data_IF_073050024335
#
_entry.id   IF_073050024335
#
_cell.length_a   1.000
_cell.length_b   1.000
_cell.length_c   1.000
_cell.angle_alpha   90.00
_cell.angle_beta   90.00
_cell.angle_gamma   90.00
#
_symmetry.space_group_name_H-M   'P 1'
#
loop_
_entity.id
_entity.type
_entity.pdbx_description
1 polymer ?
#
# COMPACT_ATOMS: atom_id res chain seq x y z
N UNK A 1 -21.78 57.65 -71.87
CA UNK A 1 -22.83 57.03 -71.75
C UNK A 1 -22.15 55.78 -70.33
N UNK A 2 -22.39 55.93 -68.97
CA UNK A 2 -22.17 54.78 -68.02
C UNK A 2 -22.92 53.65 -68.44
N UNK A 3 -21.98 52.35 -67.92
CA UNK A 3 -22.44 51.66 -67.43
C UNK A 3 -20.95 50.40 -66.78
N UNK A 4 -21.35 50.45 -65.59
CA UNK A 4 -20.30 49.06 -65.04
C UNK A 4 -21.01 47.82 -65.28
N UNK A 5 -19.38 46.67 -65.26
CA UNK A 5 -19.63 45.60 -64.75
C UNK A 5 -18.34 45.18 -64.07
N UNK A 6 -18.91 44.44 -62.68
CA UNK A 6 -17.99 44.24 -61.66
C UNK A 6 -17.68 42.99 -61.58
N UNK A 7 -16.56 42.36 -60.92
CA UNK A 7 -16.42 40.96 -60.16
C UNK A 7 -16.06 39.89 -61.19
N UNK A 8 -15.31 39.13 -60.44
CA UNK A 8 -14.75 38.49 -59.23
C UNK A 8 -13.12 38.49 -59.02
N UNK A 9 -12.53 38.53 -57.99
CA UNK A 9 -11.41 38.16 -56.91
C UNK A 9 -11.84 37.04 -56.05
N UNK A 10 -11.72 35.56 -56.95
CA UNK A 10 -11.26 34.59 -55.89
C UNK A 10 -9.71 34.65 -55.66
N UNK A 11 -8.97 34.71 -54.44
CA UNK A 11 -7.85 34.42 -53.48
C UNK A 11 -8.38 33.23 -52.84
N UNK A 12 -7.89 32.28 -52.76
CA UNK A 12 -8.22 31.22 -52.43
C UNK A 12 -6.79 31.27 -50.98
N UNK A 13 -7.41 31.53 -49.81
CA UNK A 13 -6.36 31.39 -48.49
C UNK A 13 -6.21 30.28 -47.54
N UNK A 14 -5.23 29.47 -48.18
CA UNK A 14 -4.92 28.48 -47.61
C UNK A 14 -4.52 28.78 -46.13
N UNK A 15 -5.78 28.73 -45.30
CA UNK A 15 -5.51 28.66 -43.69
C UNK A 15 -4.46 27.01 -43.43
N UNK A 16 -2.98 27.31 -43.24
CA UNK A 16 -2.24 26.22 -42.44
C UNK A 16 -3.14 25.86 -40.92
N UNK A 17 -3.63 24.98 -40.31
CA UNK A 17 -3.84 24.59 -38.78
C UNK A 17 -3.02 24.36 -38.26
N UNK A 18 -1.79 25.45 -37.51
CA UNK A 18 -1.05 24.62 -36.57
C UNK A 18 -1.91 23.45 -35.49
N UNK A 19 -1.62 21.92 -35.51
CA UNK A 19 -1.86 21.32 -34.32
C UNK A 19 -0.90 21.45 -33.40
N UNK A 20 -1.57 21.68 -32.03
CA UNK A 20 -0.62 21.95 -30.71
C UNK A 20 -0.48 20.21 -30.70
N UNK A 21 1.11 20.25 -30.41
CA UNK A 21 1.35 18.95 -30.17
C UNK A 21 1.43 19.05 -28.43
N UNK A 22 0.13 17.77 -28.59
CA UNK A 22 -0.02 18.08 -26.86
C UNK A 22 1.36 16.96 -26.13
N UNK A 23 2.31 17.54 -24.95
CA UNK A 23 3.00 16.71 -24.30
C UNK A 23 2.44 15.79 -23.66
N UNK A 24 2.59 14.39 -23.69
CA UNK A 24 2.05 13.99 -23.04
C UNK A 24 2.59 13.71 -21.18
N UNK A 25 1.97 13.74 -20.59
CA UNK A 25 2.32 13.80 -18.95
C UNK A 25 3.33 12.84 -18.55
N UNK A 26 4.54 13.74 -18.50
CA UNK A 26 5.98 12.44 -18.02
C UNK A 26 4.88 11.59 -16.76
N UNK A 27 5.49 10.51 -17.25
CA UNK A 27 5.01 9.53 -15.49
C UNK A 27 6.02 9.64 -14.54
N UNK A 28 5.77 10.84 -13.78
CA UNK A 28 6.21 10.74 -12.52
C UNK A 28 6.64 9.16 -11.89
N UNK A 29 8.07 9.43 -11.75
CA UNK A 29 8.59 8.21 -11.33
C UNK A 29 7.77 7.50 -9.81
N UNK A 30 7.37 6.05 -9.91
CA UNK A 30 6.41 6.49 -8.59
C UNK A 30 7.67 5.83 -7.46
N UNK A 31 6.66 6.48 -6.20
CA UNK A 31 8.18 6.63 -4.97
C UNK A 31 8.77 5.10 -5.07
N UNK A 32 9.72 4.95 -4.71
CA UNK A 32 10.56 3.83 -4.58
C UNK A 32 10.03 3.07 -3.12
N UNK A 33 9.94 1.86 -3.32
CA UNK A 33 8.99 1.68 -2.21
C UNK A 33 10.04 1.58 -1.09
N UNK A 34 9.59 2.16 -0.09
CA UNK A 34 9.89 2.37 1.02
C UNK A 34 10.58 1.19 1.92
N UNK A 35 11.22 0.65 2.43
CA UNK A 35 11.87 -0.21 3.22
C UNK A 35 11.19 0.00 4.65
N UNK A 36 10.74 -1.48 5.09
CA UNK A 36 9.92 -2.03 5.98
C UNK A 36 8.46 -1.96 5.84
N UNK A 37 7.64 -2.82 6.82
CA UNK A 37 6.63 -3.42 6.64
C UNK A 37 5.65 -2.58 7.74
N UNK A 38 4.51 -1.88 7.16
CA UNK A 38 3.65 -1.27 8.00
C UNK A 38 2.83 -2.14 8.23
N UNK A 39 2.26 -1.93 9.73
CA UNK A 39 1.92 -3.04 10.46
C UNK A 39 0.57 -2.42 11.35
N UNK A 40 -0.77 -2.73 10.85
CA UNK A 40 -1.71 -2.19 11.45
C UNK A 40 -2.62 -3.58 12.64
N UNK A 41 -3.37 -3.05 13.69
CA UNK A 41 -4.69 -3.63 13.98
C UNK A 41 -5.49 -2.55 14.48
N UNK A 42 -6.92 -3.23 13.94
CA UNK A 42 -7.87 -2.44 13.95
C UNK A 42 -8.75 -3.34 14.72
N UNK A 43 -9.96 -2.89 15.51
CA UNK A 43 -11.01 -3.86 16.41
C UNK A 43 -12.42 -3.75 15.09
N UNK A 44 -13.18 -3.76 15.72
CA UNK A 44 -14.61 -4.04 15.15
C UNK A 44 -14.55 -3.26 14.67
N UNK A 45 -15.65 -3.50 13.66
CA UNK A 45 -15.90 -2.17 12.37
C UNK A 45 -14.88 -1.22 12.46
N UNK A 46 -13.49 -1.25 12.63
CA UNK A 46 -12.99 0.01 12.67
C UNK A 46 -13.49 1.07 13.54
N UNK A 47 -14.13 0.53 14.56
CA UNK A 47 -14.02 1.62 15.97
C UNK A 47 -12.78 1.90 16.87
N UNK A 48 -11.64 1.71 16.21
CA UNK A 48 -10.21 1.68 16.22
C UNK A 48 -9.05 1.06 15.77
N UNK A 49 -8.01 1.98 15.82
CA UNK A 49 -6.55 1.33 14.84
C UNK A 49 -5.55 2.00 15.32
N UNK A 50 -4.51 0.89 15.38
CA UNK A 50 -3.44 1.52 16.22
C UNK A 50 -2.42 0.62 14.98
N UNK A 51 -1.19 1.50 14.53
CA UNK A 51 -0.05 1.10 13.73
C UNK A 51 1.48 1.39 13.81
N UNK A 52 2.14 0.80 13.51
CA UNK A 52 3.79 1.14 13.33
C UNK A 52 4.17 0.79 11.88
N UNK A 53 5.51 1.05 11.29
CA UNK A 53 6.39 0.37 11.17
C UNK A 53 7.57 -0.30 11.82
N UNK A 54 7.41 -1.85 10.95
CA UNK A 54 8.65 -2.01 11.64
C UNK A 54 9.68 -2.25 10.36
N UNK A 55 10.71 -1.98 10.57
CA UNK A 55 12.13 -2.04 9.95
C UNK A 55 12.78 -2.98 10.43
N UNK A 56 13.44 -3.80 9.70
CA UNK A 56 14.41 -4.61 9.89
C UNK A 56 16.00 -5.06 8.91
N UNK A 57 15.57 -3.95 8.25
CA UNK A 57 17.30 -3.83 8.20
C UNK A 57 17.73 -2.48 8.23
N UNK A 58 19.20 -2.10 7.87
CA UNK A 58 20.05 -2.31 8.25
C UNK A 58 19.66 -3.71 9.38
N UNK A 59 19.63 -3.29 10.68
CA UNK A 59 19.24 -3.60 11.68
C UNK A 59 17.46 -3.30 12.38
N UNK A 60 16.93 -4.97 13.09
CA UNK A 60 15.80 -4.18 13.72
C UNK A 60 15.94 -2.81 14.26
N UNK A 61 14.83 -1.78 14.10
CA UNK A 61 14.64 -0.68 14.72
C UNK A 61 13.03 -0.20 14.50
N UNK A 62 12.81 0.93 15.00
CA UNK A 62 11.16 1.67 15.64
C UNK A 62 10.81 1.64 16.24
N UNK A 63 9.85 1.37 16.46
CA UNK A 63 8.86 1.79 17.64
C UNK A 63 8.39 0.32 18.40
N UNK A 64 8.34 -0.82 17.04
CA UNK A 64 7.87 -1.92 17.50
C UNK A 64 8.91 -2.74 18.75
N UNK A 65 7.76 -3.35 20.20
CA UNK A 65 8.64 -3.23 21.65
C UNK A 65 9.81 -4.52 21.47
N UNK A 66 8.90 -5.21 20.12
CA UNK A 66 9.90 -6.74 19.69
C UNK A 66 10.18 -6.45 18.55
N UNK A 67 10.67 -5.36 18.00
CA UNK A 67 11.41 -5.17 16.40
C UNK A 67 12.42 -6.46 16.07
N UNK A 68 13.34 -7.23 16.90
CA UNK A 68 13.95 -8.14 16.50
C UNK A 68 12.92 -9.55 16.45
N UNK A 69 12.72 -9.68 17.28
CA UNK A 69 11.57 -11.40 17.14
C UNK A 69 10.67 -11.02 16.05
N UNK A 70 9.93 -9.86 15.74
CA UNK A 70 9.38 -9.98 14.85
C UNK A 70 9.93 -9.67 13.39
N UNK A 71 11.01 -9.15 12.95
CA UNK A 71 11.83 -9.27 12.03
C UNK A 71 12.31 -10.80 11.49
N UNK A 72 12.71 -11.67 12.99
CA UNK A 72 12.97 -12.95 12.91
C UNK A 72 11.87 -13.66 12.37
N UNK A 73 10.52 -13.71 12.87
CA UNK A 73 9.43 -14.32 12.62
C UNK A 73 9.32 -14.39 10.90
N UNK A 74 9.21 -13.07 10.94
CA UNK A 74 8.81 -12.54 9.04
C UNK A 74 9.94 -13.28 8.26
N UNK A 75 11.29 -13.42 8.21
CA UNK A 75 11.63 -13.88 8.63
C UNK A 75 12.08 -15.84 8.21
N UNK A 76 11.48 -16.07 9.08
CA UNK A 76 11.35 -17.62 9.50
C UNK A 76 10.45 -18.33 8.18
N UNK A 77 9.38 -16.91 8.06
CA UNK A 77 8.22 -17.59 6.48
C UNK A 77 8.60 -17.01 5.46
N UNK A 78 9.48 -16.37 5.41
CA UNK A 78 9.97 -15.65 3.79
C UNK A 78 8.97 -14.92 3.41
N UNK A 79 8.36 -14.13 4.26
CA UNK A 79 7.09 -12.90 4.23
C UNK A 79 5.92 -13.23 3.96
N UNK A 80 5.47 -14.78 4.14
CA UNK A 80 4.55 -15.47 4.25
C UNK A 80 3.91 -15.50 5.41
N UNK A 81 3.02 -14.34 6.37
CA UNK A 81 2.52 -14.45 7.35
C UNK A 81 0.96 -15.44 7.43
N UNK A 82 0.80 -16.48 6.38
CA UNK A 82 -0.16 -17.20 6.54
C UNK A 82 0.88 -19.18 7.21
N UNK A 83 2.10 -18.84 7.11
CA UNK A 83 2.83 -19.80 7.98
C UNK A 83 3.13 -19.91 9.22
N UNK A 84 3.05 -18.23 9.56
CA UNK A 84 3.35 -18.05 11.17
C UNK A 84 2.76 -19.70 11.84
N UNK A 85 3.85 -20.18 12.78
CA UNK A 85 3.17 -21.40 13.69
C UNK A 85 2.07 -20.68 14.09
N UNK A 86 1.88 -20.13 14.95
CA UNK A 86 1.56 -19.59 16.01
C UNK A 86 1.16 -20.46 16.93
N UNK A 87 0.51 -20.57 18.03
CA UNK A 87 0.00 -21.69 19.33
C UNK A 87 -1.22 -21.67 19.78
N UNK A 88 -1.34 -22.64 19.99
CA UNK A 88 -2.56 -23.24 20.30
C UNK A 88 -3.25 -22.57 21.85
N UNK A 89 -4.19 -21.83 21.79
CA UNK A 89 -4.70 -21.27 23.09
C UNK A 89 -5.05 -21.47 23.76
N UNK A 90 -5.41 -20.85 25.03
CA UNK A 90 -6.40 -21.45 25.87
C UNK A 90 -7.70 -19.57 25.84
N UNK A 91 -8.14 -18.86 24.09
CA UNK A 91 -9.04 -18.18 24.41
C UNK A 91 -10.52 -18.66 24.60
N UNK A 92 -11.22 -17.46 24.78
CA UNK A 92 -12.31 -17.64 25.22
C UNK A 92 -12.89 -17.40 24.01
N UNK A 93 -14.34 -17.53 23.86
CA UNK A 93 -15.53 -18.01 22.72
C UNK A 93 -15.79 -16.64 22.38
N UNK A 94 -15.62 -15.85 23.24
CA UNK A 94 -16.63 -14.24 22.99
C UNK A 94 -15.92 -14.01 21.31
N UNK A 95 -16.56 -13.35 20.32
CA UNK A 95 -16.41 -12.45 19.54
C UNK A 95 -16.57 -11.25 19.12
N UNK A 96 -15.33 -10.74 19.28
CA UNK A 96 -15.00 -9.02 18.97
C UNK A 96 -13.75 -8.88 18.05
N UNK A 97 -14.17 -8.79 17.03
CA UNK A 97 -12.86 -9.03 15.77
C UNK A 97 -11.85 -8.31 16.10
N UNK A 98 -10.53 -9.04 15.71
CA UNK A 98 -9.60 -8.10 15.60
C UNK A 98 -9.07 -8.27 13.88
N UNK A 99 -8.85 -7.12 13.44
CA UNK A 99 -8.06 -7.27 11.94
C UNK A 99 -6.90 -6.77 11.66
N UNK A 100 -6.10 -7.48 11.53
CA UNK A 100 -4.01 -7.15 11.41
C UNK A 100 -3.86 -6.99 9.93
N UNK A 101 -3.19 -6.04 9.63
CA UNK A 101 -2.32 -5.82 8.09
C UNK A 101 -1.23 -5.87 8.48
N UNK A 102 -0.08 -6.14 7.32
CA UNK A 102 0.70 -6.22 6.67
C UNK A 102 1.50 -5.75 5.46
N UNK A 103 1.90 -4.21 5.17
CA UNK A 103 2.03 -4.15 3.93
C UNK A 103 3.35 -2.95 3.91
N UNK A 104 4.38 -3.94 2.96
CA UNK A 104 5.18 -2.86 2.55
C UNK A 104 6.34 -3.95 2.34
N UNK A 105 7.50 -3.62 2.33
CA UNK A 105 9.14 -4.52 2.01
C UNK A 105 9.56 -5.17 2.75
N UNK A 106 9.95 -6.61 2.78
CA UNK A 106 10.84 -7.54 3.65
C UNK A 106 11.89 -7.82 3.01
N UNK A 107 13.20 -7.09 3.08
CA UNK A 107 14.50 -8.19 2.59
C UNK A 107 14.16 -8.20 0.98
N UNK A 108 13.21 -7.23 0.44
CA UNK A 108 13.26 -7.25 -1.22
C UNK A 108 12.05 -8.21 -1.65
N UNK A 109 11.08 -8.90 -0.78
CA UNK A 109 9.50 -8.95 -0.92
C UNK A 109 8.51 -8.24 -0.71
N UNK A 110 7.65 -8.25 -1.72
CA UNK A 110 6.53 -7.39 -1.30
C UNK A 110 5.47 -7.99 -0.18
N UNK A 111 5.52 -7.58 0.73
CA UNK A 111 4.26 -7.99 2.03
C UNK A 111 2.87 -7.44 1.85
N UNK A 112 1.73 -7.96 1.45
CA UNK A 112 0.78 -7.52 0.97
C UNK A 112 -0.68 -8.26 2.03
N UNK A 113 -0.49 -8.51 3.30
CA UNK A 113 -1.26 -9.51 4.04
C UNK A 113 -2.12 -8.94 4.64
N UNK A 114 -3.61 -9.58 5.22
CA UNK A 114 -4.41 -8.79 6.06
C UNK A 114 -4.89 -10.07 6.49
N UNK A 115 -5.81 -10.12 8.33
CA UNK A 115 -6.46 -11.66 8.44
C UNK A 115 -6.85 -10.70 9.53
N UNK A 116 -8.53 -11.49 9.51
CA UNK A 116 -9.60 -11.31 11.07
C UNK A 116 -9.22 -12.46 11.92
N UNK A 117 -9.09 -12.10 13.15
CA UNK A 117 -9.46 -13.20 13.73
C UNK A 117 -10.65 -12.98 14.83
N UNK A 118 -11.36 -14.36 15.19
CA UNK A 118 -12.54 -13.89 16.08
C UNK A 118 -12.51 -13.35 17.49
N UNK A 119 -11.30 -12.60 18.07
CA UNK A 119 -10.78 -11.90 19.41
C UNK A 119 -9.61 -11.89 19.38
N UNK A 120 -9.07 -10.89 20.24
CA UNK A 120 -7.87 -10.46 20.18
C UNK A 120 -6.73 -11.82 20.83
N UNK A 121 -7.03 -12.25 21.94
CA UNK A 121 -6.28 -13.74 22.46
C UNK A 121 -5.90 -14.60 21.05
N UNK A 122 -6.77 -14.76 20.48
CA UNK A 122 -6.16 -15.62 18.68
C UNK A 122 -5.71 -14.74 17.85
N UNK A 123 -5.82 -13.60 17.33
CA UNK A 123 -4.83 -12.83 17.35
C UNK A 123 -3.48 -12.42 17.61
N UNK A 124 -3.19 -12.82 19.22
CA UNK A 124 -1.91 -12.61 19.83
C UNK A 124 -1.20 -14.21 19.61
N UNK A 125 -2.04 -15.19 19.90
CA UNK A 125 -1.70 -16.51 19.42
C UNK A 125 -1.03 -17.20 18.06
N UNK A 126 -1.90 -16.14 17.18
CA UNK A 126 -1.22 -16.63 15.73
C UNK A 126 -0.74 -15.76 15.03
N UNK A 127 -0.29 -14.98 15.84
CA UNK A 127 0.72 -13.97 14.99
C UNK A 127 1.96 -12.79 15.89
N UNK A 128 1.90 -13.65 17.06
CA UNK A 128 3.11 -13.06 17.71
C UNK A 128 4.34 -13.47 17.55
N UNK A 129 5.32 -12.84 17.60
CA UNK A 129 5.85 -11.44 17.83
C UNK A 129 4.98 -10.57 16.99
N UNK A 130 4.81 -10.49 15.64
CA UNK A 130 4.74 -9.79 14.47
C UNK A 130 3.82 -8.48 14.80
N UNK A 131 2.70 -8.83 15.70
CA UNK A 131 1.34 -7.76 16.13
C UNK A 131 1.60 -7.84 17.43
N UNK A 132 2.63 -8.01 18.16
CA UNK A 132 2.77 -7.48 19.72
C UNK A 132 3.40 -6.07 19.88
N UNK A 133 2.29 -5.44 19.66
CA UNK A 133 2.71 -3.63 19.55
C UNK A 133 1.16 -3.02 19.68
#
# INVERSE_FOLDING_TARGET
MRHHVAALVTLAAALATTIPAHAAPADDPEPAPRPGVFLTVSGSDNTWIRGLKLMCAPEPSGHHPHAAEACAAIDAVDGDLDELPGKDPLCTKEYDPVTVTAAGTHRGQDIAWHRTYANDCLRHAMTDPVFDF
#
